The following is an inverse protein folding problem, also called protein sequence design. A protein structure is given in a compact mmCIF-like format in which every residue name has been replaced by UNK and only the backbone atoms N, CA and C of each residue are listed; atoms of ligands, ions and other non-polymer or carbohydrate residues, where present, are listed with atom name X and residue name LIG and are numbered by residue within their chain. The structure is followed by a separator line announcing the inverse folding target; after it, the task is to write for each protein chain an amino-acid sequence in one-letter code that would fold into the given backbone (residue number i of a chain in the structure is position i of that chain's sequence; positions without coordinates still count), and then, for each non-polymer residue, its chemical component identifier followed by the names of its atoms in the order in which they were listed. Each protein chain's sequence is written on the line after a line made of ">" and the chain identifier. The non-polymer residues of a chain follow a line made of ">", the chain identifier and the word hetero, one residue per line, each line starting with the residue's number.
data_IF_363593663856
#
_entry.id   IF_363593663856
#
_cell.length_a   1.000
_cell.length_b   1.000
_cell.length_c   1.000
_cell.angle_alpha   90.00
_cell.angle_beta   90.00
_cell.angle_gamma   90.00
#
_symmetry.space_group_name_H-M   'P 1'
#
loop_
_entity.id
_entity.type
_entity.pdbx_description
1 polymer ?
#
# COMPACT_ATOMS: atom_id res chain seq x y z
N UNK A 1 -1.23 50.64 4.63
CA UNK A 1 -1.89 49.46 4.49
C UNK A 1 -3.59 49.27 4.82
N UNK A 2 -4.12 49.15 4.14
CA UNK A 2 -5.19 49.60 4.46
C UNK A 2 -6.68 48.52 4.43
N UNK A 3 -7.57 48.17 5.14
CA UNK A 3 -8.78 47.21 5.51
C UNK A 3 -9.54 47.16 3.85
N UNK A 4 -9.57 47.73 3.46
CA UNK A 4 -10.50 47.64 2.07
C UNK A 4 -10.18 46.95 0.87
N UNK A 5 -8.86 46.19 0.69
CA UNK A 5 -8.25 45.61 -0.36
C UNK A 5 -8.70 44.18 -0.64
N UNK A 6 -9.34 43.84 0.91
CA UNK A 6 -9.76 41.96 0.90
C UNK A 6 -11.40 42.03 0.38
N UNK A 7 -12.19 42.47 -0.32
CA UNK A 7 -13.25 42.78 -0.87
C UNK A 7 -13.84 42.81 -2.73
N UNK A 8 -11.90 42.52 -3.30
CA UNK A 8 -11.88 42.30 -4.27
C UNK A 8 -11.34 41.06 -5.46
N UNK A 9 -11.66 40.15 -4.42
CA UNK A 9 -10.84 39.07 -5.16
C UNK A 9 -11.65 37.67 -4.73
N UNK A 10 -12.75 38.06 -4.51
CA UNK A 10 -13.65 36.97 -4.16
C UNK A 10 -14.63 36.19 -5.30
N UNK A 11 -14.17 37.04 -6.69
CA UNK A 11 -14.98 36.83 -8.03
C UNK A 11 -14.34 36.75 -9.15
N UNK A 12 -13.43 35.13 -8.45
CA UNK A 12 -13.27 34.90 -10.36
C UNK A 12 -12.74 33.36 -9.93
N UNK A 13 -13.51 32.59 -9.43
CA UNK A 13 -13.44 30.78 -9.31
C UNK A 13 -14.71 30.15 -9.49
N UNK A 14 -15.02 30.41 -11.02
CA UNK A 14 -15.65 29.72 -11.49
C UNK A 14 -15.43 27.76 -10.93
N UNK A 15 -16.56 27.42 -10.41
CA UNK A 15 -16.39 25.96 -10.58
C UNK A 15 -15.47 24.99 -10.55
N UNK A 16 -15.01 25.25 -8.81
CA UNK A 16 -14.46 23.80 -8.18
C UNK A 16 -16.96 23.27 -7.49
N UNK A 17 -17.04 22.49 -8.66
CA UNK A 17 -18.08 21.35 -7.99
C UNK A 17 -17.72 20.61 -7.35
N UNK A 18 -17.64 20.91 -6.00
CA UNK A 18 -17.73 19.70 -4.79
C UNK A 18 -18.02 18.58 -4.85
N UNK A 19 -16.64 17.79 -4.85
CA UNK A 19 -17.15 16.39 -5.08
C UNK A 19 -17.72 15.97 -3.43
N UNK A 20 -18.96 16.17 -3.68
CA UNK A 20 -19.19 15.02 -2.13
C UNK A 20 -19.66 14.04 -2.60
N UNK A 21 -18.61 12.83 -2.50
CA UNK A 21 -19.03 11.75 -2.54
C UNK A 21 -18.56 11.72 -1.04
N UNK A 22 -19.50 11.49 0.18
CA UNK A 22 -19.10 11.48 1.36
C UNK A 22 -18.38 9.77 1.79
N UNK A 23 -17.75 9.86 2.40
CA UNK A 23 -16.76 8.08 2.29
C UNK A 23 -18.31 7.10 2.69
N UNK A 24 -19.23 7.51 3.05
CA UNK A 24 -20.66 6.81 2.99
C UNK A 24 -21.09 6.08 2.45
N UNK A 25 -20.99 7.19 1.58
CA UNK A 25 -21.78 6.64 -0.36
C UNK A 25 -20.37 5.48 -0.98
N UNK A 26 -19.36 6.04 -0.65
CA UNK A 26 -18.26 5.30 -1.24
C UNK A 26 -18.56 3.70 -0.17
N UNK A 27 -18.61 3.40 0.71
CA UNK A 27 -19.17 2.23 1.56
C UNK A 27 -20.34 1.80 1.28
N UNK A 28 -21.56 2.37 1.02
CA UNK A 28 -23.00 2.00 0.59
C UNK A 28 -22.22 1.46 -0.84
N UNK A 29 -21.75 1.56 -1.76
CA UNK A 29 -21.77 1.67 -3.21
C UNK A 29 -20.62 0.28 -3.19
N UNK A 30 -19.85 0.11 -2.12
CA UNK A 30 -18.57 -0.48 -2.28
C UNK A 30 -19.58 -2.30 -1.50
N UNK A 31 -19.89 -1.97 -0.94
CA UNK A 31 -20.87 -3.16 -0.36
C UNK A 31 -21.99 -3.64 -1.45
N UNK A 32 -22.45 -3.19 -2.13
CA UNK A 32 -23.61 -3.12 -3.55
C UNK A 32 -22.81 -3.84 -4.59
N UNK A 33 -21.19 -3.40 -4.35
CA UNK A 33 -20.18 -3.68 -6.02
C UNK A 33 -19.76 -5.31 -5.24
N UNK A 34 -19.44 -5.15 -4.31
CA UNK A 34 -18.75 -6.77 -3.39
C UNK A 34 -19.75 -7.61 -3.25
N UNK A 35 -21.08 -7.97 -3.91
CA UNK A 35 -22.02 -8.63 -4.11
C UNK A 35 -22.01 -9.89 -4.73
N UNK A 36 -22.86 -11.09 -4.47
CA UNK A 36 -23.12 -11.95 -5.28
C UNK A 36 -22.04 -12.71 -5.37
N UNK A 37 -21.70 -13.03 -7.22
CA UNK A 37 -20.66 -14.01 -7.86
C UNK A 37 -19.35 -13.55 -7.75
N UNK A 38 -19.54 -11.50 -7.85
CA UNK A 38 -17.77 -10.89 -7.60
C UNK A 38 -17.05 -11.48 -6.53
N UNK A 39 -18.29 -11.18 -5.08
CA UNK A 39 -17.31 -11.67 -4.05
C UNK A 39 -17.15 -13.09 -3.74
N UNK A 40 -17.89 -13.71 -4.22
CA UNK A 40 -17.86 -15.43 -4.07
C UNK A 40 -16.08 -15.40 -4.90
N UNK A 41 -16.12 -14.99 -6.09
CA UNK A 41 -15.07 -15.20 -7.19
C UNK A 41 -13.55 -14.63 -6.44
N UNK A 42 -13.82 -13.52 -5.43
CA UNK A 42 -12.25 -12.80 -5.11
C UNK A 42 -12.36 -13.43 -3.66
N UNK A 43 -13.18 -14.10 -2.88
CA UNK A 43 -12.99 -14.90 -1.79
C UNK A 43 -12.39 -16.24 -2.45
N UNK A 44 -12.41 -16.72 -3.31
CA UNK A 44 -12.31 -18.06 -3.70
C UNK A 44 -10.76 -17.89 -4.47
N UNK A 45 -10.51 -16.29 -4.94
CA UNK A 45 -9.45 -16.17 -4.53
C UNK A 45 -8.08 -16.79 -3.81
N UNK A 46 -8.34 -15.66 -2.97
CA UNK A 46 -7.79 -15.51 -1.73
C UNK A 46 -7.35 -16.33 -0.78
N UNK A 47 -8.73 -17.46 -0.56
CA UNK A 47 -8.56 -18.74 -0.09
C UNK A 47 -7.77 -19.81 -0.68
N UNK A 48 -7.85 -19.52 -2.12
CA UNK A 48 -6.69 -20.42 -2.46
C UNK A 48 -5.55 -20.39 -2.64
N UNK A 49 -4.79 -18.44 -2.23
CA UNK A 49 -3.61 -18.09 -2.32
C UNK A 49 -2.85 -18.37 -0.77
N UNK A 50 -4.11 -18.31 0.16
CA UNK A 50 -3.87 -18.06 1.46
C UNK A 50 -3.93 -19.55 2.45
N UNK A 51 -5.09 -20.22 1.85
CA UNK A 51 -6.13 -21.49 2.51
C UNK A 51 -4.64 -22.38 3.51
N UNK A 52 -3.72 -22.28 2.83
CA UNK A 52 -2.68 -23.32 3.37
C UNK A 52 -1.43 -22.75 3.66
N UNK A 53 -1.24 -21.36 3.28
CA UNK A 53 -0.01 -21.00 3.41
C UNK A 53 0.41 -20.71 4.88
N UNK A 54 1.64 -20.48 5.20
CA UNK A 54 2.43 -20.46 6.53
C UNK A 54 2.57 -19.49 7.10
N UNK A 55 1.53 -18.93 8.22
CA UNK A 55 1.30 -17.62 8.71
C UNK A 55 2.46 -17.01 9.03
N UNK A 56 3.51 -17.62 10.01
CA UNK A 56 4.03 -17.56 10.47
C UNK A 56 5.76 -17.30 10.13
N UNK A 57 6.18 -16.17 10.20
CA UNK A 57 7.50 -15.72 9.43
C UNK A 57 8.31 -16.44 10.82
N UNK A 58 9.51 -17.14 10.95
CA UNK A 58 10.63 -17.66 12.02
C UNK A 58 11.83 -16.50 11.76
N UNK A 59 11.40 -15.58 11.88
CA UNK A 59 13.08 -14.27 12.17
C UNK A 59 13.61 -15.04 13.41
N UNK A 60 14.64 -14.99 12.85
CA UNK A 60 15.61 -15.25 14.51
C UNK A 60 15.65 -13.21 14.96
N UNK A 61 14.93 -13.53 16.34
CA UNK A 61 14.77 -12.66 17.09
C UNK A 61 15.69 -12.56 18.29
N UNK A 62 16.28 -11.36 18.55
CA UNK A 62 17.45 -11.43 20.17
C UNK A 62 16.46 -11.91 21.47
N UNK A 63 15.38 -11.49 21.64
CA UNK A 63 14.19 -12.13 22.49
C UNK A 63 13.01 -12.95 22.17
N UNK A 64 12.71 -13.37 23.23
CA UNK A 64 11.34 -14.59 22.74
C UNK A 64 10.08 -13.72 22.87
N UNK A 65 9.56 -14.27 21.81
CA UNK A 65 8.31 -13.36 21.29
C UNK A 65 7.16 -13.38 22.29
N UNK A 66 6.53 -12.34 22.68
CA UNK A 66 5.28 -11.74 23.77
C UNK A 66 4.38 -12.57 23.32
N UNK A 67 3.39 -13.13 24.10
CA UNK A 67 2.22 -13.44 23.84
C UNK A 67 1.33 -12.86 23.60
N UNK A 68 1.24 -11.64 23.91
CA UNK A 68 0.67 -10.46 23.23
C UNK A 68 1.48 -9.58 22.59
N UNK A 69 1.21 -9.48 21.04
CA UNK A 69 1.85 -8.10 20.17
C UNK A 69 1.52 -7.22 20.76
N UNK A 70 2.81 -6.27 21.29
CA UNK A 70 2.88 -4.84 21.72
C UNK A 70 3.05 -3.64 20.17
N UNK A 71 2.63 -2.56 20.47
CA UNK A 71 3.44 -1.68 19.60
C UNK A 71 4.78 -0.70 19.44
N UNK A 72 5.32 -1.46 20.33
CA UNK A 72 7.15 -0.85 20.45
C UNK A 72 7.59 -0.66 19.38
N UNK A 73 8.54 0.42 18.88
CA UNK A 73 9.67 -0.29 17.85
C UNK A 73 10.31 1.15 17.52
N UNK A 74 11.23 0.87 16.76
CA UNK A 74 12.08 1.99 15.97
C UNK A 74 12.48 2.02 14.96
N UNK A 75 12.59 2.79 13.90
CA UNK A 75 12.49 2.83 13.07
C UNK A 75 14.21 3.12 12.25
N UNK A 76 14.66 2.42 11.42
CA UNK A 76 16.10 3.04 10.81
C UNK A 76 16.19 3.09 9.51
N UNK A 77 17.26 3.77 8.84
CA UNK A 77 16.88 4.28 7.56
C UNK A 77 18.01 3.99 6.66
N UNK A 78 18.18 3.27 5.90
CA UNK A 78 19.14 2.97 4.83
C UNK A 78 19.12 3.80 3.76
N UNK A 79 20.12 4.49 2.82
CA UNK A 79 20.12 5.35 2.09
C UNK A 79 20.89 4.38 0.77
N UNK A 80 19.86 4.23 -0.26
CA UNK A 80 21.09 3.80 -1.40
C UNK A 80 21.39 4.66 -2.27
N UNK A 81 22.64 4.58 -2.50
CA UNK A 81 23.03 5.65 -3.30
C UNK A 81 22.63 5.54 -4.85
N UNK A 82 22.69 6.90 -5.28
CA UNK A 82 22.23 7.10 -6.36
C UNK A 82 22.40 6.53 -7.35
N UNK A 83 23.95 5.81 -7.85
CA UNK A 83 24.47 5.00 -8.86
C UNK A 83 23.57 2.93 -8.54
N UNK A 84 23.89 2.97 -7.29
CA UNK A 84 23.01 1.46 -6.69
C UNK A 84 21.57 1.64 -7.38
N UNK A 85 20.80 2.87 -7.14
CA UNK A 85 19.43 2.79 -7.36
C UNK A 85 19.43 2.22 -9.23
N UNK A 86 20.40 3.50 -10.05
CA UNK A 86 20.39 3.17 -11.11
C UNK A 86 20.09 2.21 -11.74
N UNK A 87 21.64 1.12 -10.95
CA UNK A 87 21.31 -0.41 -11.29
C UNK A 87 20.57 -1.40 -10.63
N UNK A 88 19.72 -0.89 -10.16
CA UNK A 88 18.25 -1.36 -9.49
C UNK A 88 17.38 -1.53 -10.47
N UNK A 89 17.49 0.02 -10.84
CA UNK A 89 16.29 -0.01 -12.01
C UNK A 89 16.94 -0.38 -13.26
N UNK A 90 18.12 -0.73 -13.77
CA UNK A 90 17.93 -1.25 -14.62
C UNK A 90 17.96 -2.96 -14.79
N UNK A 91 18.24 -3.27 -13.52
CA UNK A 91 18.06 -4.96 -13.88
C UNK A 91 16.88 -4.95 -13.67
N UNK A 92 15.53 -4.57 -12.78
CA UNK A 92 14.09 -4.56 -12.87
C UNK A 92 13.59 -4.90 -14.25
N UNK A 93 14.17 -3.28 -15.20
CA UNK A 93 13.92 -3.39 -16.67
C UNK A 93 14.10 -4.49 -17.12
N UNK A 94 15.36 -4.63 -17.26
CA UNK A 94 15.76 -5.82 -18.22
C UNK A 94 14.81 -7.19 -17.79
N UNK A 95 13.85 -7.10 -16.83
CA UNK A 95 13.14 -8.07 -16.33
C UNK A 95 11.91 -8.48 -16.46
N UNK A 96 11.22 -7.51 -17.03
CA UNK A 96 10.02 -6.63 -16.99
C UNK A 96 9.54 -6.20 -15.82
N UNK A 97 10.20 -6.22 -14.96
CA UNK A 97 9.78 -5.93 -13.30
C UNK A 97 9.63 -4.30 -13.21
N UNK A 98 8.69 -3.97 -12.11
CA UNK A 98 8.72 -3.08 -11.75
C UNK A 98 10.16 -2.43 -10.60
N UNK A 99 10.21 -0.90 -10.38
CA UNK A 99 11.39 -1.09 -9.10
C UNK A 99 10.69 -1.29 -7.84
N UNK A 100 9.41 -1.32 -7.78
CA UNK A 100 8.73 -2.09 -6.27
C UNK A 100 8.56 -3.62 -6.29
N UNK A 101 8.94 -4.73 -7.82
CA UNK A 101 8.76 -5.86 -7.87
C UNK A 101 10.34 -6.22 -7.37
N UNK A 102 10.92 -5.12 -7.84
CA UNK A 102 12.84 -5.50 -7.50
C UNK A 102 13.06 -5.58 -6.38
N UNK A 103 12.60 -4.63 -5.27
CA UNK A 103 12.63 -4.29 -4.33
C UNK A 103 12.08 -5.32 -3.38
N UNK A 104 11.28 -5.67 -3.27
CA UNK A 104 10.26 -7.14 -3.23
C UNK A 104 11.06 -8.41 -3.31
N UNK A 105 11.11 -8.54 -4.61
CA UNK A 105 12.56 -9.40 -4.61
C UNK A 105 13.64 -9.72 -4.06
N UNK A 106 14.32 -8.69 -3.85
CA UNK A 106 15.24 -8.20 -3.14
C UNK A 106 15.18 -8.53 -1.41
N UNK A 107 14.27 -8.03 -0.58
CA UNK A 107 13.59 -8.10 0.64
C UNK A 107 12.92 -9.45 0.97
N UNK A 108 12.83 -10.24 -0.26
CA UNK A 108 12.11 -11.69 0.20
C UNK A 108 13.00 -12.80 0.45
N UNK A 109 14.34 -12.57 -0.31
CA UNK A 109 15.36 -12.92 -0.21
C UNK A 109 16.31 -12.87 0.68
N UNK A 110 15.80 -11.69 1.19
CA UNK A 110 16.84 -11.27 2.75
C UNK A 110 15.82 -12.44 3.88
N UNK A 111 14.85 -12.09 4.20
CA UNK A 111 13.73 -12.95 4.58
C UNK A 111 14.37 -14.63 4.08
N UNK A 112 14.48 -15.15 3.39
CA UNK A 112 14.82 -16.32 3.01
C UNK A 112 15.95 -16.82 3.50
N UNK A 113 17.15 -15.69 3.38
CA UNK A 113 18.47 -15.96 4.09
C UNK A 113 18.47 -16.00 5.77
N UNK A 114 17.36 -15.01 6.30
CA UNK A 114 17.19 -15.37 7.47
C UNK A 114 16.61 -16.10 8.42
N UNK A 115 15.57 -16.78 7.69
CA UNK A 115 14.35 -18.13 8.12
C UNK A 115 14.74 -19.26 7.60
N UNK A 116 15.46 -19.46 6.24
CA UNK A 116 15.59 -20.65 5.22
C UNK A 116 13.81 -20.68 4.66
N UNK A 117 12.51 -20.44 5.20
CA UNK A 117 11.54 -20.26 4.60
C UNK A 117 11.33 -19.79 2.85
N UNK A 118 10.99 -21.17 2.46
CA UNK A 118 11.16 -20.78 0.50
C UNK A 118 9.43 -20.18 0.29
N UNK A 119 8.44 -20.07 1.19
CA UNK A 119 7.40 -19.83 0.82
C UNK A 119 7.11 -18.30 2.25
N UNK A 120 7.05 -17.09 1.85
CA UNK A 120 7.01 -16.44 2.67
C UNK A 120 5.75 -15.07 2.33
N UNK A 121 4.70 -14.52 3.44
CA UNK A 121 3.67 -13.83 3.51
C UNK A 121 4.58 -12.37 3.65
N UNK A 122 4.47 -11.43 2.60
CA UNK A 122 4.51 -10.03 2.56
C UNK A 122 3.45 -9.38 2.42
N UNK A 123 2.96 -8.20 3.59
CA UNK A 123 1.75 -7.36 3.90
C UNK A 123 2.57 -5.91 2.50
N UNK A 124 1.43 -6.02 1.60
CA UNK A 124 1.87 -4.83 0.72
C UNK A 124 0.82 -3.58 0.96
N UNK A 125 0.88 -2.94 1.32
CA UNK A 125 -0.77 -1.80 1.03
C UNK A 125 -0.54 -0.91 -0.14
N UNK A 126 -1.57 -1.28 -0.36
CA UNK A 126 -2.41 -0.86 -2.05
C UNK A 126 -3.11 0.81 -1.21
N UNK A 127 -3.22 1.59 -2.27
CA UNK A 127 -3.73 2.86 -2.13
C UNK A 127 -5.68 2.64 -1.99
N UNK A 128 -5.59 1.26 -2.39
CA UNK A 128 -7.20 0.84 -2.78
C UNK A 128 -8.27 1.79 -3.57
N UNK A 129 -7.44 3.11 -4.17
CA UNK A 129 -8.10 3.96 -4.70
C UNK A 129 -7.86 3.33 -6.08
N UNK A 130 -9.01 2.45 -6.63
CA UNK A 130 -8.83 1.87 -8.17
C UNK A 130 -9.90 2.58 -9.37
N UNK A 131 -10.47 3.79 -8.72
CA UNK A 131 -11.04 4.78 -9.15
C UNK A 131 -10.61 6.44 -9.72
N UNK A 132 -10.67 7.05 -10.76
CA UNK A 132 -10.42 8.14 -10.76
C UNK A 132 -10.92 8.87 -9.60
N UNK A 133 -12.53 9.24 -9.66
CA UNK A 133 -13.06 9.64 -8.64
C UNK A 133 -13.25 9.63 -6.81
N UNK A 134 -12.08 8.44 -6.97
CA UNK A 134 -11.78 8.61 -5.31
C UNK A 134 -10.77 9.12 -5.15
N UNK A 135 -9.65 9.92 -6.07
CA UNK A 135 -8.58 10.45 -6.01
C UNK A 135 -8.67 11.50 -5.71
N UNK A 136 -9.58 12.47 -5.21
CA UNK A 136 -10.17 13.67 -4.40
C UNK A 136 -10.60 13.17 -3.33
N UNK A 137 -10.65 12.04 -2.70
CA UNK A 137 -11.08 11.63 -1.05
C UNK A 137 -9.85 11.71 -0.12
N UNK A 138 -9.56 13.28 -0.36
CA UNK A 138 -7.92 13.46 0.46
C UNK A 138 -7.98 13.06 2.32
N UNK A 139 -6.78 12.95 2.23
CA UNK A 139 -5.80 12.93 3.49
C UNK A 139 -5.95 13.68 4.39
#
# INVERSE_FOLDING_TARGET
>A
MNKNDLVGLVADKATITKAQAEYADYAIWEREHLAGERLERLLGYWRAQLGDAEFVLELPTDFPRPSVPGTGGVTERITIAPEQLAAIKAMGVAHDATLYMTLLAAYTTVLHRYTGQRDVLVGSPSAGRSRAETEGLMT
#
